data_IF_207663881626
#
_entry.id   IF_207663881626
#
_cell.length_a   1.000
_cell.length_b   1.000
_cell.length_c   1.000
_cell.angle_alpha   90.00
_cell.angle_beta   90.00
_cell.angle_gamma   90.00
#
_symmetry.space_group_name_H-M   'P 1'
#
loop_
_entity.id
_entity.type
_entity.pdbx_description
1 polymer ?
#
# COMPACT_ATOMS: atom_id res chain seq x y z
N UNK A 1 23.10 6.81 -9.24
CA UNK A 1 22.37 6.82 -7.80
C UNK A 1 21.91 5.63 -7.51
N UNK A 2 22.54 4.21 -7.06
CA UNK A 2 22.50 2.91 -7.29
C UNK A 2 20.61 2.67 -6.30
N UNK A 3 20.15 1.83 -6.79
CA UNK A 3 18.69 1.46 -6.49
C UNK A 3 17.90 1.30 -4.93
N UNK A 4 18.84 0.95 -4.48
CA UNK A 4 19.26 1.33 -2.91
C UNK A 4 18.63 2.71 -2.39
N UNK A 5 19.40 3.90 -2.65
CA UNK A 5 19.50 5.12 -2.64
C UNK A 5 17.82 5.70 -2.73
N UNK A 6 17.36 5.13 -3.95
CA UNK A 6 16.00 5.57 -3.71
C UNK A 6 14.76 5.46 -3.05
N UNK A 7 15.46 4.07 -3.05
CA UNK A 7 14.38 3.09 -2.02
C UNK A 7 14.31 3.70 -0.47
N UNK A 8 15.55 4.44 -0.44
CA UNK A 8 15.52 4.59 1.38
C UNK A 8 15.32 6.66 1.11
N UNK A 9 15.20 7.07 -0.05
CA UNK A 9 14.74 8.17 -0.15
C UNK A 9 12.91 8.47 0.03
N UNK A 10 12.47 7.46 -0.60
CA UNK A 10 11.25 7.21 -1.12
C UNK A 10 10.40 7.12 0.42
N UNK A 11 11.36 5.58 1.05
CA UNK A 11 11.05 5.26 2.70
C UNK A 11 10.93 6.80 3.45
N UNK A 12 11.91 7.51 3.00
CA UNK A 12 12.07 8.77 3.97
C UNK A 12 11.08 9.52 3.72
N UNK A 13 10.82 9.81 2.64
CA UNK A 13 9.43 10.90 2.31
C UNK A 13 8.37 10.48 2.49
N UNK A 14 7.92 8.80 2.69
CA UNK A 14 6.72 8.48 3.11
C UNK A 14 6.29 8.41 4.53
N UNK A 15 7.81 8.46 5.34
CA UNK A 15 7.50 8.42 6.55
C UNK A 15 7.23 10.21 7.33
N UNK A 16 7.87 10.78 6.59
CA UNK A 16 7.72 12.11 6.59
C UNK A 16 6.34 12.74 6.38
N UNK A 17 5.88 12.32 5.56
CA UNK A 17 4.40 12.56 4.94
C UNK A 17 3.75 11.93 5.96
N UNK A 18 3.78 10.72 6.85
CA UNK A 18 3.09 9.97 7.58
C UNK A 18 2.94 11.17 9.01
N UNK A 19 4.12 11.63 9.16
CA UNK A 19 4.42 12.21 10.98
C UNK A 19 3.60 13.66 10.54
N UNK A 20 3.82 14.78 9.19
CA UNK A 20 3.05 15.66 8.68
C UNK A 20 1.55 14.96 8.67
N UNK A 21 0.84 14.45 7.94
CA UNK A 21 -0.39 13.83 8.19
C UNK A 21 -1.00 14.00 9.19
N UNK A 22 -0.10 13.08 10.37
CA UNK A 22 -0.89 12.59 11.51
C UNK A 22 -1.29 13.81 12.24
N UNK A 23 0.05 14.76 12.19
CA UNK A 23 -0.09 15.92 13.40
C UNK A 23 -1.20 17.25 12.72
N UNK A 24 -1.39 17.33 11.30
CA UNK A 24 -2.30 17.95 10.69
C UNK A 24 -3.82 17.19 11.40
N UNK A 25 -3.92 16.47 11.13
CA UNK A 25 -5.39 15.62 11.57
C UNK A 25 -5.51 15.62 13.06
N UNK A 26 -4.44 15.27 14.20
CA UNK A 26 -4.46 15.40 15.27
C UNK A 26 -4.76 17.40 15.84
N UNK A 27 -4.39 18.13 14.98
CA UNK A 27 -4.36 19.78 15.20
C UNK A 27 -5.71 19.99 14.24
N UNK A 28 -6.78 19.24 13.78
CA UNK A 28 -7.95 19.64 13.30
C UNK A 28 -8.74 18.71 14.29
N UNK A 29 -8.26 17.57 14.72
CA UNK A 29 -9.48 16.56 15.39
C UNK A 29 -8.52 16.53 17.23
N UNK A 30 -8.61 17.62 17.86
CA UNK A 30 -7.31 17.17 18.83
C UNK A 30 -8.46 16.26 19.93
N UNK A 31 -7.90 14.75 19.78
CA UNK A 31 -8.23 13.56 20.84
C UNK A 31 -9.35 14.30 22.11
N UNK A 32 -8.97 15.23 22.40
CA UNK A 32 -9.68 15.52 23.64
C UNK A 32 -11.06 16.50 23.84
N UNK A 33 -11.61 16.13 22.33
CA UNK A 33 -12.91 17.21 22.30
C UNK A 33 -13.69 16.54 21.34
N UNK A 34 -13.65 14.96 20.57
CA UNK A 34 -14.00 14.41 19.96
C UNK A 34 -14.08 12.79 19.64
N UNK A 35 -15.34 11.97 19.81
CA UNK A 35 -15.16 10.70 20.01
C UNK A 35 -14.87 10.57 18.46
N UNK A 36 -13.54 9.75 18.15
CA UNK A 36 -13.53 8.69 17.22
C UNK A 36 -14.40 8.11 16.24
N UNK A 37 -15.07 8.37 15.50
CA UNK A 37 -16.04 7.87 15.13
C UNK A 37 -15.92 6.96 13.87
N UNK A 38 -16.54 6.02 13.33
CA UNK A 38 -16.08 5.45 12.16
C UNK A 38 -15.66 6.15 10.90
N UNK A 39 -16.63 6.89 10.59
CA UNK A 39 -16.61 7.73 9.53
C UNK A 39 -15.70 9.03 9.83
N UNK A 40 -14.69 9.48 11.26
CA UNK A 40 -13.83 10.59 11.10
C UNK A 40 -12.63 9.66 10.90
N UNK A 41 -12.47 8.08 10.76
CA UNK A 41 -11.14 7.18 10.70
C UNK A 41 -11.63 6.95 9.26
N UNK A 42 -12.68 6.86 8.74
CA UNK A 42 -12.80 6.42 7.10
C UNK A 42 -11.95 7.99 6.45
N UNK A 43 -12.26 9.11 7.40
CA UNK A 43 -12.16 10.37 6.70
C UNK A 43 -10.87 10.74 6.80
N UNK A 44 -10.09 9.98 7.61
CA UNK A 44 -8.71 9.99 8.20
C UNK A 44 -7.93 9.34 6.96
N UNK A 45 -8.26 8.12 6.52
CA UNK A 45 -8.01 6.96 5.92
C UNK A 45 -7.88 7.49 4.37
N UNK A 46 -8.98 7.93 3.69
CA UNK A 46 -9.54 8.86 2.67
C UNK A 46 -8.85 9.49 2.37
N UNK A 47 -8.38 10.81 3.61
CA UNK A 47 -7.53 11.75 2.73
C UNK A 47 -6.14 11.52 2.67
N UNK A 48 -5.33 10.79 4.03
CA UNK A 48 -3.97 10.16 4.16
C UNK A 48 -4.10 9.51 2.72
N UNK A 49 -4.33 8.21 2.38
CA UNK A 49 -4.33 7.90 0.86
C UNK A 49 -4.40 8.82 -0.48
N UNK A 50 -5.62 9.71 -0.12
CA UNK A 50 -5.48 10.78 -1.17
C UNK A 50 -4.34 11.79 -1.28
N UNK A 51 -3.49 12.32 -0.01
CA UNK A 51 -2.65 13.00 -0.11
C UNK A 51 -1.15 12.18 -0.64
N UNK A 52 -1.17 10.85 -0.22
CA UNK A 52 0.06 10.19 -0.54
C UNK A 52 0.52 10.11 -1.81
N UNK A 53 -1.06 9.67 -2.54
CA UNK A 53 -1.03 9.41 -3.91
C UNK A 53 -0.87 10.68 -5.13
N UNK A 54 -1.30 12.11 -4.66
CA UNK A 54 -0.96 13.12 -5.01
C UNK A 54 0.88 12.99 -4.73
N UNK A 55 1.33 13.22 -3.99
CA UNK A 55 2.62 12.80 -3.53
C UNK A 55 3.29 11.85 -4.66
N UNK A 56 3.02 10.66 -4.48
CA UNK A 56 3.68 9.77 -5.24
C UNK A 56 3.94 9.96 -7.24
N UNK A 57 1.90 10.41 -7.38
CA UNK A 57 1.81 10.82 -8.46
C UNK A 57 2.92 11.73 -9.03
N UNK A 58 2.84 13.41 -8.12
CA UNK A 58 3.99 14.26 -8.21
C UNK A 58 5.68 13.65 -8.46
N UNK A 59 5.81 13.09 -7.69
CA UNK A 59 7.63 12.40 -7.15
C UNK A 59 7.77 11.67 -9.14
N UNK A 60 6.27 10.77 -9.29
CA UNK A 60 6.90 9.92 -10.59
C UNK A 60 7.02 11.02 -11.43
N UNK A 61 5.74 11.99 -12.00
CA UNK A 61 5.87 13.00 -12.81
C UNK A 61 7.28 13.52 -12.77
N UNK A 62 7.65 14.00 -11.83
CA UNK A 62 9.01 14.52 -12.01
C UNK A 62 10.55 13.82 -12.25
N UNK A 63 10.15 12.42 -12.22
CA UNK A 63 11.45 11.53 -12.33
C UNK A 63 10.97 11.15 -13.57
N UNK A 64 9.94 11.11 -14.15
CA UNK A 64 9.99 10.48 -15.70
C UNK A 64 9.80 11.91 -16.48
N UNK A 65 9.67 12.84 -16.10
CA UNK A 65 9.34 14.42 -16.87
C UNK A 65 8.32 14.36 -17.74
N UNK A 66 7.15 13.43 -17.37
CA UNK A 66 5.61 13.22 -17.69
C UNK A 66 4.78 13.86 -16.78
N UNK A 67 3.63 14.90 -17.46
CA UNK A 67 2.36 15.25 -17.41
C UNK A 67 1.77 14.77 -15.83
N UNK A 68 1.24 15.34 -14.88
CA UNK A 68 0.75 15.18 -13.83
C UNK A 68 -0.52 13.87 -14.41
N UNK A 69 -1.54 14.28 -15.02
CA UNK A 69 -2.38 13.19 -15.84
C UNK A 69 -1.50 11.94 -16.51
N UNK A 70 -0.64 12.01 -16.91
CA UNK A 70 0.00 10.99 -17.56
C UNK A 70 0.43 9.93 -16.34
N UNK A 71 1.59 10.46 -15.08
CA UNK A 71 2.20 9.87 -13.85
C UNK A 71 0.50 9.27 -13.38
N UNK A 72 -0.10 9.61 -13.16
CA UNK A 72 -1.61 9.53 -12.65
C UNK A 72 -2.07 8.05 -13.37
N UNK A 73 -2.34 7.95 -15.10
CA UNK A 73 -2.47 7.45 -15.56
C UNK A 73 -2.06 5.77 -15.32
N UNK A 74 -0.66 6.32 -15.25
CA UNK A 74 0.95 5.33 -15.06
C UNK A 74 0.13 4.47 -13.35
N UNK A 75 0.27 5.07 -12.26
CA UNK A 75 0.00 4.73 -11.29
C UNK A 75 -1.48 3.74 -11.42
N UNK A 76 -2.75 3.98 -12.01
CA UNK A 76 -3.93 3.45 -12.14
C UNK A 76 -3.39 2.20 -13.43
N UNK A 77 -2.56 2.27 -13.92
CA UNK A 77 -2.46 1.07 -15.36
C UNK A 77 -1.50 0.25 -14.12
N UNK A 78 -0.64 0.31 -12.92
CA UNK A 78 0.36 -0.53 -12.01
C UNK A 78 -0.81 -1.27 -11.38
N UNK A 79 -1.39 -0.46 -10.50
CA UNK A 79 -2.41 -0.88 -9.85
C UNK A 79 -3.19 -2.11 -10.29
N UNK A 80 -3.82 -1.58 -11.58
CA UNK A 80 -4.66 -2.20 -12.67
C UNK A 80 -3.71 -3.93 -13.23
N UNK A 81 -2.74 -3.57 -13.18
CA UNK A 81 -1.98 -4.84 -13.48
C UNK A 81 -1.61 -5.65 -12.09
N UNK A 82 -1.20 -5.00 -11.30
CA UNK A 82 -0.66 -5.49 -10.30
C UNK A 82 -1.64 -6.40 -9.03
N UNK A 83 -2.78 -5.47 -8.64
CA UNK A 83 -3.85 -6.09 -8.07
C UNK A 83 -4.27 -7.49 -8.86
N UNK A 84 -4.97 -7.84 -10.16
CA UNK A 84 -4.97 -9.31 -10.50
C UNK A 84 -4.06 -10.01 -10.29
N UNK A 85 -2.59 -9.90 -10.85
CA UNK A 85 -1.50 -10.55 -11.08
C UNK A 85 -1.20 -10.83 -9.18
N UNK A 86 -1.43 -10.21 -8.26
CA UNK A 86 -0.92 -10.44 -6.76
C UNK A 86 -2.40 -11.55 -6.16
N UNK A 87 -3.41 -11.17 -7.03
CA UNK A 87 -4.79 -12.15 -6.69
C UNK A 87 -4.33 -13.43 -7.36
N UNK A 88 -4.09 -13.51 -8.75
CA UNK A 88 -3.63 -14.83 -9.09
C UNK A 88 -2.45 -15.81 -8.44
N UNK A 89 -1.78 -14.70 -8.28
CA UNK A 89 -0.41 -15.46 -7.50
C UNK A 89 -0.39 -16.09 -6.06
N UNK A 90 -1.65 -15.00 -5.22
CA UNK A 90 -2.02 -15.60 -3.90
C UNK A 90 -2.87 -16.91 -4.04
N UNK A 91 -3.72 -17.09 -4.81
CA UNK A 91 -4.68 -17.99 -5.29
C UNK A 91 -4.09 -19.76 -5.61
N UNK A 92 -3.18 -19.13 -6.49
CA UNK A 92 -1.91 -20.36 -6.92
C UNK A 92 -1.27 -20.93 -5.63
N UNK A 93 -0.43 -19.96 -5.16
CA UNK A 93 0.22 -20.24 -3.66
C UNK A 93 -0.93 -21.12 -2.90
N UNK A 94 -1.81 -20.65 -2.40
CA UNK A 94 -2.98 -21.08 -1.62
C UNK A 94 -3.43 -22.93 -2.09
N UNK A 95 -3.58 -22.60 -3.36
CA UNK A 95 -3.55 -23.92 -4.10
C UNK A 95 -2.51 -25.10 -4.11
N UNK A 96 -1.14 -24.70 -4.51
CA UNK A 96 -0.07 -25.59 -3.92
C UNK A 96 0.17 -25.80 -2.14
N UNK A 97 0.04 -25.04 -1.43
CA UNK A 97 -0.09 -25.28 -0.36
C UNK A 97 -0.91 -26.22 -0.24
N UNK A 98 -2.30 -25.94 -0.08
CA UNK A 98 -3.26 -27.30 0.44
C UNK A 98 -2.63 -28.47 -0.58
N UNK A 99 -2.06 -28.64 -1.55
CA UNK A 99 -2.17 -29.83 -2.03
C UNK A 99 -0.83 -30.77 -1.68
N UNK A 100 0.36 -29.85 -0.76
CA UNK A 100 1.59 -30.09 -0.69
C UNK A 100 0.84 -30.48 0.61
N UNK A 101 0.05 -29.79 1.55
CA UNK A 101 -0.22 -29.72 3.08
C UNK A 101 -1.13 -31.59 3.54
N UNK A 102 -2.01 -31.82 2.08
CA UNK A 102 -2.83 -32.74 2.09
C UNK A 102 -1.76 -33.82 2.02
N UNK A 103 -0.97 -33.99 1.62
CA UNK A 103 0.35 -34.74 0.96
C UNK A 103 1.16 -35.26 1.93
N UNK A 104 1.33 -34.09 2.59
CA UNK A 104 2.05 -34.39 4.28
C UNK A 104 1.26 -35.26 5.20
N UNK A 105 0.04 -34.37 5.86
CA UNK A 105 -1.03 -35.47 6.44
C UNK A 105 -1.57 -36.99 6.34
N UNK A 106 -1.33 -37.19 4.62
CA UNK A 106 -1.37 -38.45 4.40
C UNK A 106 -0.41 -39.39 4.66
N UNK A 107 0.80 -39.12 4.51
CA UNK A 107 2.02 -39.59 4.99
C UNK A 107 2.56 -39.89 6.19
N UNK A 108 2.20 -39.00 7.37
CA UNK A 108 1.83 -38.99 8.62
C UNK A 108 1.08 -39.77 8.92
N UNK A 109 -0.24 -40.00 8.77
CA UNK A 109 -1.35 -41.09 9.27
C UNK A 109 -0.95 -42.42 8.75
N UNK A 110 -0.36 -42.48 7.45
CA UNK A 110 -0.08 -43.80 7.22
C UNK A 110 1.41 -44.46 7.80
N UNK A 111 1.87 -43.60 9.00
CA UNK A 111 2.80 -44.45 9.48
C UNK A 111 2.79 -44.55 10.44
N UNK A 112 1.11 -44.42 11.44
CA UNK A 112 0.29 -44.78 12.80
C UNK A 112 -0.06 -46.22 12.19
#
# INVERSE_FOLDING_TARGET
VEMGGLSILLATLAMVWNIIYNALFDRLWPVTRVVRTLRVRALHAIGFESGFIIIGVTMVALVLGVSLMQAFMLEIGFMLFFLPYTMAFNWVWDMLRERVIKVRQQRIAARQ
#
